data_IF_338837949166
#
_entry.id   IF_338837949166
#
_cell.length_a   1.000
_cell.length_b   1.000
_cell.length_c   1.000
_cell.angle_alpha   90.00
_cell.angle_beta   90.00
_cell.angle_gamma   90.00
#
_symmetry.space_group_name_H-M   'P 1'
#
loop_
_entity.id
_entity.type
_entity.pdbx_description
1 polymer ?
#
# COMPACT_ATOMS: atom_id res chain seq x y z
N UNK A 1 42.13 13.41 0.09
CA UNK A 1 40.68 14.08 0.22
C UNK A 1 40.13 14.03 -0.71
N UNK A 2 40.38 13.57 -2.06
CA UNK A 2 39.92 12.78 -2.65
C UNK A 2 38.76 12.04 -3.01
N UNK A 3 38.87 10.62 -2.05
CA UNK A 3 38.36 10.08 -1.56
C UNK A 3 36.78 10.29 -1.42
N UNK A 4 36.72 11.07 -0.65
CA UNK A 4 35.28 11.51 -0.75
C UNK A 4 34.23 12.36 -1.94
N UNK A 5 34.84 12.39 -2.89
CA UNK A 5 34.09 12.87 -4.60
C UNK A 5 33.09 12.19 -4.55
N UNK A 6 33.08 10.64 -4.66
CA UNK A 6 31.92 9.69 -4.40
C UNK A 6 30.58 10.18 -4.29
N UNK A 7 30.89 10.79 -3.01
CA UNK A 7 29.49 11.52 -2.04
C UNK A 7 28.97 12.48 -3.08
N UNK A 8 29.88 13.66 -3.59
CA UNK A 8 29.35 14.52 -4.03
C UNK A 8 28.67 14.10 -5.64
N UNK A 9 29.44 13.10 -6.30
CA UNK A 9 28.57 12.69 -7.49
C UNK A 9 27.31 11.88 -6.93
N UNK A 10 27.12 11.36 -5.70
CA UNK A 10 25.98 10.64 -5.68
C UNK A 10 24.87 11.84 -5.26
N UNK A 11 25.28 12.82 -4.29
CA UNK A 11 24.51 14.48 -4.39
C UNK A 11 23.93 14.65 -5.25
N UNK A 12 25.14 14.84 -6.07
CA UNK A 12 24.44 15.76 -7.53
C UNK A 12 23.56 14.93 -8.65
N UNK A 13 24.12 13.66 -8.57
CA UNK A 13 23.53 12.36 -9.70
C UNK A 13 21.57 12.01 -8.54
N UNK A 14 21.76 12.03 -7.70
CA UNK A 14 20.15 12.04 -7.17
C UNK A 14 19.22 13.45 -7.08
N UNK A 15 20.14 14.39 -6.81
CA UNK A 15 19.63 16.05 -7.24
C UNK A 15 18.98 16.21 -8.78
N UNK A 16 19.52 15.17 -9.06
CA UNK A 16 19.47 15.65 -11.46
C UNK A 16 18.23 14.72 -11.35
N UNK A 17 17.76 13.52 -10.47
CA UNK A 17 16.85 12.50 -10.37
C UNK A 17 17.62 11.34 -11.52
N UNK A 18 18.62 10.96 -11.82
CA UNK A 18 19.04 10.18 -12.68
C UNK A 18 18.96 8.70 -11.40
N UNK A 19 18.98 7.81 -12.61
CA UNK A 19 18.84 6.25 -11.50
C UNK A 19 19.73 5.85 -10.41
N UNK A 20 19.09 5.66 -9.37
CA UNK A 20 20.16 5.72 -7.78
C UNK A 20 21.04 4.36 -8.42
N UNK A 21 20.64 3.32 -9.05
CA UNK A 21 21.87 2.26 -9.30
C UNK A 21 22.61 2.81 -9.71
N UNK A 22 22.65 3.26 -10.96
CA UNK A 22 23.54 4.14 -12.14
C UNK A 22 24.80 4.98 -11.07
N UNK A 23 23.73 5.71 -9.85
CA UNK A 23 24.43 7.09 -9.53
C UNK A 23 25.00 6.19 -8.28
N UNK A 24 25.08 5.26 -7.49
CA UNK A 24 25.84 4.66 -6.62
C UNK A 24 26.96 4.10 -7.29
N UNK A 25 26.74 3.13 -8.48
CA UNK A 25 27.70 2.21 -8.87
C UNK A 25 28.99 3.81 -9.41
N UNK A 26 27.84 4.77 -10.01
CA UNK A 26 29.96 5.56 -10.67
C UNK A 26 30.47 6.31 -9.79
N UNK A 27 29.49 6.79 -8.13
CA UNK A 27 30.13 6.66 -7.27
C UNK A 27 31.54 6.01 -6.30
N UNK A 28 30.96 5.16 -6.35
CA UNK A 28 31.78 3.77 -6.31
C UNK A 28 32.97 3.83 -7.03
N UNK A 29 32.82 3.92 -8.25
CA UNK A 29 33.61 4.05 -9.16
C UNK A 29 34.74 5.04 -8.43
N UNK A 30 33.92 6.63 -8.65
CA UNK A 30 34.85 7.66 -8.52
C UNK A 30 35.59 7.58 -7.39
N UNK A 31 35.20 7.07 -5.92
CA UNK A 31 35.31 7.01 -4.84
C UNK A 31 37.12 5.88 -4.93
N UNK A 32 36.81 4.55 -5.40
CA UNK A 32 37.87 3.88 -5.66
C UNK A 32 38.93 4.09 -6.45
N UNK A 33 38.83 4.89 -7.71
CA UNK A 33 39.72 5.27 -8.42
C UNK A 33 40.33 6.56 -7.80
N UNK A 34 39.58 7.69 -6.73
CA UNK A 34 40.62 8.75 -5.95
C UNK A 34 41.00 7.81 -5.15
N UNK A 35 40.48 6.18 -4.84
CA UNK A 35 41.34 5.89 -3.65
C UNK A 35 42.68 5.26 -3.90
N UNK A 36 43.09 4.96 -5.08
CA UNK A 36 44.13 4.21 -6.14
C UNK A 36 43.34 2.77 -6.07
N UNK A 37 42.78 2.46 -6.20
CA UNK A 37 42.15 0.89 -6.71
C UNK A 37 42.39 0.92 -8.15
N UNK A 38 42.68 -0.38 -8.54
CA UNK A 38 42.41 -0.63 -9.69
C UNK A 38 41.26 -0.79 -10.00
N UNK A 39 40.62 -0.51 -11.23
CA UNK A 39 39.45 -1.31 -12.12
C UNK A 39 38.67 -2.48 -11.64
N UNK A 40 39.86 -3.67 -11.87
CA UNK A 40 39.78 -4.80 -11.55
C UNK A 40 39.48 -4.88 -9.98
N UNK A 41 39.78 -4.23 -8.83
CA UNK A 41 39.77 -4.35 -7.64
C UNK A 41 38.46 -3.55 -7.00
N UNK A 42 38.27 -2.76 -7.66
CA UNK A 42 36.95 -1.95 -7.64
C UNK A 42 35.32 -3.24 -8.32
N UNK A 43 35.75 -3.58 -9.24
CA UNK A 43 34.95 -4.48 -9.92
C UNK A 43 34.82 -5.80 -8.78
N UNK A 44 35.45 -6.12 -8.70
CA UNK A 44 36.27 -7.31 -7.00
C UNK A 44 35.21 -7.22 -5.87
N UNK A 45 35.44 -5.62 -5.75
CA UNK A 45 35.07 -5.58 -4.15
C UNK A 45 33.27 -4.99 -4.25
N UNK A 46 32.90 -4.95 -5.72
CA UNK A 46 31.28 -4.75 -5.73
C UNK A 46 31.31 -6.32 -5.90
N UNK A 47 31.11 -6.66 -6.61
CA UNK A 47 30.85 -7.86 -6.36
C UNK A 47 30.90 -9.00 -5.41
N UNK A 48 31.88 -9.23 -4.53
CA UNK A 48 32.39 -9.80 -2.99
C UNK A 48 31.22 -8.79 -2.20
N UNK A 49 31.16 -7.69 -2.21
CA UNK A 49 29.81 -7.25 -1.50
C UNK A 49 28.51 -7.66 -2.28
N UNK A 50 28.37 -7.71 -3.21
CA UNK A 50 27.18 -8.50 -3.67
C UNK A 50 27.02 -9.85 -3.20
N UNK A 51 27.77 -10.60 -3.36
CA UNK A 51 28.24 -12.30 -2.70
C UNK A 51 27.82 -12.13 -1.58
N UNK A 52 28.47 -11.16 -0.19
CA UNK A 52 27.97 -11.27 0.87
C UNK A 52 26.91 -10.77 1.22
N UNK A 53 26.26 -10.18 0.19
CA UNK A 53 25.08 -9.55 0.62
C UNK A 53 23.87 -10.20 0.10
N UNK A 54 23.97 -11.29 -0.19
CA UNK A 54 22.94 -12.54 -1.50
C UNK A 54 21.61 -12.35 -1.11
N UNK A 55 21.75 -11.98 0.61
CA UNK A 55 20.09 -12.56 0.67
C UNK A 55 19.77 -10.54 0.50
N UNK A 56 19.92 -9.70 -0.30
CA UNK A 56 19.64 -9.14 -1.02
C UNK A 56 19.01 -9.79 -2.44
N UNK A 57 19.35 -10.46 -2.82
CA UNK A 57 19.16 -11.35 -4.04
C UNK A 57 18.07 -12.50 -4.05
N UNK A 58 17.44 -12.61 -2.54
CA UNK A 58 16.51 -13.27 -2.33
C UNK A 58 15.15 -12.83 -2.78
N UNK A 59 14.64 -11.93 -3.37
CA UNK A 59 13.54 -11.43 -4.14
C UNK A 59 13.45 -12.52 -5.46
N UNK A 60 14.76 -12.65 -6.01
CA UNK A 60 14.70 -13.23 -7.30
C UNK A 60 14.00 -14.41 -7.08
N UNK A 61 14.34 -15.27 -5.46
CA UNK A 61 13.98 -16.41 -5.61
C UNK A 61 12.67 -16.32 -5.66
N UNK A 62 11.89 -15.67 -4.69
CA UNK A 62 10.86 -15.27 -4.46
C UNK A 62 9.79 -15.33 -5.80
N UNK A 63 10.29 -14.31 -6.97
CA UNK A 63 9.89 -14.71 -8.20
C UNK A 63 9.31 -15.37 -8.76
N UNK A 64 9.67 -16.56 -9.19
CA UNK A 64 8.99 -17.97 -9.87
C UNK A 64 8.01 -18.37 -8.56
N UNK A 65 7.93 -17.97 -7.28
CA UNK A 65 7.23 -18.48 -6.30
C UNK A 65 6.32 -17.69 -6.79
N UNK A 66 5.99 -16.60 -6.63
CA UNK A 66 4.81 -15.30 -7.12
C UNK A 66 4.19 -16.10 -8.25
N UNK A 67 5.41 -16.03 -9.27
CA UNK A 67 4.79 -16.35 -10.51
C UNK A 67 4.22 -17.71 -11.12
N UNK A 68 4.34 -18.83 -10.27
CA UNK A 68 3.50 -20.02 -9.62
C UNK A 68 2.29 -19.50 -9.24
N UNK A 69 1.86 -19.20 -8.43
CA UNK A 69 0.92 -18.79 -8.20
C UNK A 69 -0.12 -17.85 -8.51
N UNK A 70 0.89 -16.80 -9.02
CA UNK A 70 -0.18 -16.06 -10.31
C UNK A 70 -1.09 -17.22 -11.60
N UNK A 71 -0.04 -17.88 -12.00
CA UNK A 71 -0.21 -18.40 -12.85
C UNK A 71 -1.37 -19.50 -12.99
N UNK A 72 -1.65 -19.70 -11.51
CA UNK A 72 -2.59 -20.84 -10.80
C UNK A 72 -3.66 -20.21 -10.50
N UNK A 73 -3.87 -19.00 -10.64
CA UNK A 73 -5.06 -18.10 -11.04
C UNK A 73 -5.53 -17.44 -9.31
N UNK A 74 -3.97 -17.48 -8.72
CA UNK A 74 -4.25 -17.14 -6.85
C UNK A 74 -4.93 -15.51 -7.08
N UNK A 75 -4.50 -14.52 -7.92
CA UNK A 75 -4.85 -13.65 -7.63
C UNK A 75 -6.12 -13.31 -8.32
N UNK A 76 -6.83 -13.69 -9.37
CA UNK A 76 -7.79 -13.74 -10.39
C UNK A 76 -8.91 -14.62 -8.64
N UNK A 77 -8.57 -15.78 -8.45
CA UNK A 77 -9.49 -16.06 -6.84
C UNK A 77 -9.33 -15.26 -5.85
N UNK A 78 -9.00 -14.49 -5.21
CA UNK A 78 -8.42 -13.41 -4.71
C UNK A 78 -9.80 -12.45 -4.56
N UNK A 79 -9.53 -11.96 -5.98
CA UNK A 79 -10.12 -11.08 -6.33
C UNK A 79 -11.87 -11.46 -6.54
N UNK A 80 -12.04 -12.85 -6.96
CA UNK A 80 -13.07 -13.29 -6.92
C UNK A 80 -14.26 -13.34 -5.92
N UNK A 81 -12.77 -13.88 -5.04
CA UNK A 81 -13.36 -13.52 -3.16
C UNK A 81 -13.98 -12.55 -2.84
N UNK A 82 -13.18 -11.46 -3.05
CA UNK A 82 -13.36 -10.67 -2.89
C UNK A 82 -14.83 -9.76 -3.84
N UNK A 83 -15.13 -10.01 -5.00
CA UNK A 83 -16.32 -10.03 -5.63
C UNK A 83 -17.32 -10.26 -5.34
N UNK A 84 -17.11 -11.54 -4.64
CA UNK A 84 -18.36 -12.51 -3.77
C UNK A 84 -18.58 -12.01 -2.25
N UNK A 85 -18.04 -11.18 -1.91
CA UNK A 85 -18.66 -10.43 -0.24
C UNK A 85 -19.76 -10.12 -0.09
N UNK A 86 -20.43 -10.78 0.12
CA UNK A 86 -21.98 -10.12 0.51
C UNK A 86 -21.84 -9.98 1.84
N UNK A 87 -21.89 -8.74 2.14
CA UNK A 87 -21.40 -8.32 3.71
C UNK A 87 -22.90 -6.90 3.61
N UNK A 88 -23.75 -7.32 4.65
CA UNK A 88 -24.54 -6.24 4.96
C UNK A 88 -24.13 -4.74 5.85
N UNK A 89 -23.21 -4.56 5.97
CA UNK A 89 -22.68 -3.01 6.16
C UNK A 89 -21.25 -2.42 5.19
N UNK A 90 -20.82 -1.39 5.26
CA UNK A 90 -19.94 -1.15 4.66
C UNK A 90 -18.28 -1.63 5.58
N UNK A 91 -18.72 -1.30 7.19
CA UNK A 91 -17.33 -1.68 7.94
C UNK A 91 -17.39 -3.19 8.03
N UNK A 92 -18.28 -3.60 7.54
CA UNK A 92 -17.69 -5.45 7.19
C UNK A 92 -17.62 -5.43 5.86
N UNK A 93 -17.86 -4.91 4.95
CA UNK A 93 -17.16 -5.20 3.60
C UNK A 93 -15.20 -4.56 4.02
N UNK A 94 -15.12 -3.25 4.98
CA UNK A 94 -13.68 -2.90 4.57
C UNK A 94 -13.00 -3.76 5.51
N UNK A 95 -13.65 -4.19 6.87
CA UNK A 95 -12.98 -5.12 7.42
C UNK A 95 -12.48 -6.70 6.91
N UNK A 96 -13.28 -7.20 6.21
CA UNK A 96 -13.11 -8.74 5.10
C UNK A 96 -11.74 -7.63 3.71
N UNK A 97 -12.05 -7.38 3.37
CA UNK A 97 -11.02 -6.52 2.48
C UNK A 97 -9.64 -6.33 2.92
N UNK A 98 -9.55 -5.25 4.02
CA UNK A 98 -8.29 -5.30 4.85
C UNK A 98 -7.55 -6.71 4.87
N UNK A 99 -8.53 -7.65 5.81
CA UNK A 99 -7.75 -9.45 5.82
C UNK A 99 -7.13 -9.62 4.68
N UNK A 100 -8.16 -9.59 3.68
CA UNK A 100 -7.94 -10.58 2.54
C UNK A 100 -6.65 -9.55 2.08
N UNK A 101 -6.27 -8.47 1.75
CA UNK A 101 -5.27 -7.31 1.61
C UNK A 101 -4.22 -8.16 2.26
N UNK A 102 -4.20 -7.63 3.49
CA UNK A 102 -2.84 -8.20 4.51
C UNK A 102 -2.41 -9.49 4.03
N UNK A 103 -3.35 -10.06 4.24
CA UNK A 103 -2.84 -11.55 3.94
C UNK A 103 -2.44 -12.00 2.56
N UNK A 104 -2.94 -11.26 1.58
CA UNK A 104 -2.28 -12.05 -0.12
C UNK A 104 -0.91 -11.10 -0.20
N UNK A 105 -0.89 -9.61 0.54
CA UNK A 105 0.31 -8.95 0.57
C UNK A 105 1.30 -9.70 1.74
N UNK A 106 1.20 -10.02 2.40
CA UNK A 106 2.25 -11.17 3.59
C UNK A 106 2.77 -11.71 2.18
N UNK A 107 2.11 -12.46 1.62
CA UNK A 107 2.31 -13.57 0.72
C UNK A 107 3.06 -13.16 -0.81
N UNK A 108 3.18 -11.54 -0.93
CA UNK A 108 4.18 -11.36 -1.70
C UNK A 108 3.21 -11.16 -3.16
N UNK A 109 1.55 -10.88 -3.02
CA UNK A 109 0.63 -11.21 -4.14
C UNK A 109 0.27 -9.93 -4.23
N UNK A 110 0.88 -9.41 -5.56
CA UNK A 110 0.42 -7.62 -5.73
C UNK A 110 -1.05 -7.84 -6.21
N UNK A 111 -1.90 -7.50 -5.37
CA UNK A 111 -3.54 -7.07 -5.70
C UNK A 111 -3.43 -5.70 -6.42
N UNK A 112 -4.77 -6.00 -7.40
CA UNK A 112 -4.71 -4.01 -8.18
C UNK A 112 -4.80 -3.13 -7.81
N UNK A 113 -4.14 -2.83 -6.22
CA UNK A 113 -4.48 -1.85 -5.81
C UNK A 113 -5.33 -0.76 -5.73
N UNK A 114 -5.28 0.32 -5.30
CA UNK A 114 -6.19 1.30 -5.16
C UNK A 114 -7.09 1.91 -6.69
N UNK A 115 -6.33 1.70 -7.43
CA UNK A 115 -7.16 2.33 -8.82
C UNK A 115 -8.11 1.01 -9.60
N UNK A 116 -7.40 -0.09 -9.37
CA UNK A 116 -8.32 -1.45 -10.20
C UNK A 116 -8.72 -2.46 -8.91
N UNK A 117 -9.00 -2.12 -7.76
CA UNK A 117 -9.45 -2.24 -6.93
C UNK A 117 -10.52 -2.13 -6.32
N UNK A 118 -10.02 -0.70 -5.61
CA UNK A 118 -11.26 0.30 -4.59
C UNK A 118 -12.00 0.94 -5.25
N UNK A 119 -11.61 1.82 -6.22
CA UNK A 119 -12.20 2.45 -6.59
C UNK A 119 -13.10 2.02 -8.09
N UNK A 120 -13.27 0.82 -8.27
CA UNK A 120 -14.78 -0.23 -9.38
C UNK A 120 -15.31 -1.14 -8.68
N UNK A 121 -14.65 -1.36 -7.30
CA UNK A 121 -14.93 -2.07 -6.62
C UNK A 121 -15.85 -2.10 -5.24
N UNK A 122 -14.66 -2.07 -4.53
CA UNK A 122 -15.02 -1.61 -3.26
C UNK A 122 -15.44 -0.15 -2.80
N UNK A 123 -15.06 0.57 -3.28
CA UNK A 123 -15.94 1.87 -3.10
C UNK A 123 -17.61 1.69 -3.64
N UNK A 124 -17.71 1.33 -4.44
CA UNK A 124 -19.34 1.52 -5.05
C UNK A 124 -20.05 0.49 -4.24
N UNK A 125 -19.26 -0.82 -3.32
CA UNK A 125 -19.87 -1.80 -2.98
C UNK A 125 -20.20 -1.62 -1.89
N UNK A 126 -19.47 -0.63 -0.86
CA UNK A 126 -19.59 0.36 0.33
C UNK A 126 -20.62 1.66 0.52
N UNK A 127 -20.12 2.26 -0.68
CA UNK A 127 -21.76 3.14 -1.21
C UNK A 127 -22.49 2.61 -1.12
N UNK A 128 -23.19 1.68 -1.79
CA UNK A 128 -24.71 0.87 -1.76
C UNK A 128 -24.85 0.26 -0.51
N UNK A 129 -23.70 -0.01 -0.09
CA UNK A 129 -23.86 -0.80 1.54
C UNK A 129 -24.48 0.68 2.22
N UNK A 130 -23.99 1.78 2.10
CA UNK A 130 -24.36 2.94 2.92
C UNK A 130 -25.29 3.27 2.47
N UNK A 131 -25.86 3.62 1.38
CA UNK A 131 -27.18 4.31 0.26
C UNK A 131 -28.32 3.36 1.01
N UNK A 132 -28.24 1.98 0.70
CA UNK A 132 -29.50 1.26 0.97
C UNK A 132 -30.54 1.58 0.11
N UNK A 133 -30.49 1.90 -0.90
CA UNK A 133 -31.33 2.82 -2.17
C UNK A 133 -31.36 4.11 -1.69
N UNK A 134 -31.18 4.84 -0.57
CA UNK A 134 -31.69 5.87 -0.61
C UNK A 134 -30.33 7.22 -1.12
N UNK A 135 -31.43 8.35 -1.34
CA UNK A 135 -30.39 9.01 -1.68
C UNK A 135 -29.64 10.05 -0.79
N UNK A 136 -27.82 10.22 -0.56
CA UNK A 136 -27.17 10.05 0.16
C UNK A 136 -26.30 11.44 -0.53
N UNK A 137 -25.84 12.42 0.41
CA UNK A 137 -24.60 13.45 0.08
C UNK A 137 -23.57 13.10 -0.46
N UNK A 138 -23.26 14.21 -0.83
CA UNK A 138 -21.65 13.76 -2.10
C UNK A 138 -20.49 13.60 -0.44
N UNK A 139 -20.99 14.57 0.42
CA UNK A 139 -19.64 14.57 1.79
C UNK A 139 -20.03 13.14 2.59
N UNK A 140 -20.60 12.42 2.27
CA UNK A 140 -21.17 11.12 2.64
C UNK A 140 -20.60 9.82 1.82
N UNK A 141 -20.51 10.19 0.57
CA UNK A 141 -20.10 9.49 -0.65
C UNK A 141 -18.59 9.51 0.16
N UNK A 142 -17.97 10.43 -0.22
CA UNK A 142 -16.41 11.24 -0.27
C UNK A 142 -15.85 10.40 1.02
N UNK A 143 -16.72 10.56 2.66
CA UNK A 143 -16.39 10.12 3.74
C UNK A 143 -16.32 8.37 3.42
N UNK A 144 -17.04 7.46 3.05
CA UNK A 144 -17.07 6.17 2.55
C UNK A 144 -15.70 5.57 1.65
N UNK A 145 -15.92 6.47 0.70
CA UNK A 145 -14.29 6.17 -0.13
C UNK A 145 -13.19 6.30 0.35
N UNK A 146 -13.32 7.56 1.04
CA UNK A 146 -11.82 7.89 1.92
C UNK A 146 -11.81 6.76 2.73
N UNK A 147 -12.48 5.80 4.21
CA UNK A 147 -12.44 4.94 4.23
C UNK A 147 -12.16 3.44 3.57
N UNK A 148 -12.68 3.40 2.40
CA UNK A 148 -12.35 2.34 1.34
C UNK A 148 -10.55 2.21 1.04
N UNK A 149 -10.60 3.82 0.54
CA UNK A 149 -8.61 3.85 0.16
C UNK A 149 -8.17 3.55 1.32
N UNK A 150 -8.17 4.04 2.74
CA UNK A 150 -7.57 3.73 4.16
C UNK A 150 -7.49 2.42 4.25
N UNK A 151 -8.77 1.97 4.01
CA UNK A 151 -8.77 -0.01 4.32
C UNK A 151 -7.59 -0.63 3.38
N UNK A 152 -7.32 -0.41 2.00
CA UNK A 152 -6.15 -0.69 0.99
C UNK A 152 -4.68 -0.39 1.22
N UNK A 153 -4.55 1.00 1.66
CA UNK A 153 -3.29 1.75 2.00
C UNK A 153 -2.70 0.50 3.93
N UNK A 154 -3.48 0.78 4.69
CA UNK A 154 -3.42 0.10 5.75
C UNK A 154 -2.97 -1.88 5.46
N UNK A 155 -3.82 -2.38 4.62
CA UNK A 155 -4.16 -3.86 4.32
C UNK A 155 -2.22 -3.63 3.92
N UNK A 156 -1.91 -3.21 2.80
CA UNK A 156 -0.41 -3.00 1.98
C UNK A 156 0.64 -2.89 2.86
N UNK A 157 0.36 -1.61 3.91
CA UNK A 157 1.36 -1.06 4.08
C UNK A 157 2.49 -2.18 5.40
N UNK A 158 0.91 -2.78 6.32
CA UNK A 158 0.92 -3.62 7.30
C UNK A 158 1.76 -5.25 7.08
N UNK A 159 0.24 -5.51 5.71
CA UNK A 159 0.71 -6.63 5.50
C UNK A 159 1.97 -6.90 4.45
N UNK A 160 2.90 -5.64 4.11
CA UNK A 160 4.20 -5.49 3.58
C UNK A 160 5.70 -6.12 4.69
N UNK A 161 5.35 -5.71 5.80
CA UNK A 161 6.11 -6.08 6.54
C UNK A 161 6.01 -7.48 7.11
N UNK A 162 5.09 -8.26 6.53
CA UNK A 162 5.02 -9.86 6.63
C UNK A 162 5.85 -10.58 5.46
N UNK A 163 6.23 -10.00 4.35
CA UNK A 163 6.79 -10.13 3.31
C UNK A 163 8.31 -10.53 3.48
N UNK A 164 8.97 -11.67 3.27
CA UNK A 164 10.61 -11.95 3.70
C UNK A 164 11.17 -11.03 2.83
N UNK A 165 10.77 -11.05 1.18
CA UNK A 165 11.59 -9.90 0.39
C UNK A 165 10.78 -8.60 0.43
N UNK A 166 10.71 -8.14 0.92
CA UNK A 166 9.99 -6.40 1.68
C UNK A 166 11.67 -5.70 1.67
N UNK A 167 11.76 -4.77 0.71
CA UNK A 167 13.14 -4.29 0.67
C UNK A 167 13.42 -3.68 1.73
N UNK A 168 12.59 -2.77 2.56
CA UNK A 168 12.66 -2.81 3.93
C UNK A 168 13.17 -3.35 4.79
N UNK A 169 12.95 -4.81 4.94
CA UNK A 169 13.33 -5.73 5.78
C UNK A 169 14.82 -6.01 5.01
N UNK A 170 15.01 -6.49 3.73
CA UNK A 170 16.69 -6.33 3.76
C UNK A 170 17.51 -5.02 3.78
N UNK A 171 17.17 -4.10 3.97
CA UNK A 171 17.72 -2.72 4.14
C UNK A 171 18.11 -2.93 5.57
N UNK A 172 17.07 -3.22 6.57
CA UNK A 172 16.91 -3.51 8.09
C UNK A 172 18.57 -4.40 8.45
N UNK A 173 18.05 -5.45 7.62
CA UNK A 173 19.36 -6.62 7.95
C UNK A 173 20.39 -6.29 7.41
N UNK A 174 20.72 -5.60 6.26
CA UNK A 174 22.29 -5.08 6.21
C UNK A 174 22.58 -4.04 6.55
N UNK A 175 22.09 -3.26 7.42
CA UNK A 175 22.57 -2.53 8.25
C UNK A 175 23.06 -2.70 9.72
N UNK A 176 21.82 -3.79 10.08
CA UNK A 176 22.59 -4.53 11.05
C UNK A 176 23.47 -5.46 11.49
N UNK A 177 23.66 -6.14 10.22
CA UNK A 177 24.95 -7.64 9.97
C UNK A 177 26.24 -6.28 9.72
N UNK A 178 26.35 -4.97 8.95
CA UNK A 178 27.39 -4.31 8.91
C UNK A 178 27.62 -3.53 10.45
N UNK A 179 26.86 -3.94 10.80
CA UNK A 179 26.97 -3.30 12.59
C UNK A 179 27.51 -4.49 13.30
N UNK A 180 27.21 -5.15 12.79
CA UNK A 180 28.09 -6.69 13.41
C UNK A 180 26.98 -7.67 14.04
N UNK A 181 25.81 -6.94 14.30
CA UNK A 181 24.59 -7.95 14.80
C UNK A 181 23.74 -8.92 13.54
N UNK A 182 23.71 -10.06 14.19
CA UNK A 182 23.39 -11.38 13.46
C UNK A 182 21.89 -11.51 13.26
N UNK A 183 20.92 -10.81 12.35
CA UNK A 183 19.97 -11.03 12.46
C UNK A 183 18.93 -11.75 11.00
N UNK A 184 18.24 -12.66 11.78
CA UNK A 184 17.41 -13.24 10.50
C UNK A 184 16.09 -12.80 10.17
N UNK A 185 16.04 -12.67 8.80
CA UNK A 185 14.92 -12.22 7.63
C UNK A 185 13.54 -12.97 8.64
N UNK A 186 13.42 -14.20 8.73
CA UNK A 186 12.38 -15.13 9.10
C UNK A 186 12.03 -14.44 10.62
N UNK A 187 13.21 -14.13 11.93
CA UNK A 187 12.82 -13.25 13.14
C UNK A 187 12.20 -11.79 12.93
N UNK A 188 12.72 -11.02 11.77
CA UNK A 188 12.13 -9.99 11.62
C UNK A 188 10.53 -10.04 10.98
N UNK A 189 9.92 -11.04 10.56
CA UNK A 189 8.88 -10.91 10.06
C UNK A 189 7.69 -11.39 11.39
N UNK A 190 8.52 -12.51 12.05
CA UNK A 190 7.45 -12.62 13.42
C UNK A 190 7.36 -11.42 14.48
N UNK A 191 8.57 -10.92 14.25
CA UNK A 191 8.29 -9.40 15.03
C UNK A 191 7.43 -8.28 14.90
N UNK A 192 7.24 -8.74 13.25
CA UNK A 192 6.52 -7.73 12.15
C UNK A 192 4.83 -8.05 12.53
N UNK A 193 4.75 -9.49 12.97
CA UNK A 193 3.36 -10.54 13.01
C UNK A 193 2.35 -10.03 13.88
N UNK A 194 2.87 -9.33 15.35
CA UNK A 194 1.96 -8.39 16.27
C UNK A 194 1.70 -7.10 16.16
N UNK A 195 2.46 -6.56 14.83
CA UNK A 195 2.42 -5.39 14.83
C UNK A 195 0.94 -4.88 13.96
N UNK A 196 0.84 -6.43 12.42
CA UNK A 196 0.62 -6.73 11.48
C UNK A 196 -1.49 -6.90 12.03
N UNK A 197 -1.04 -7.58 13.05
CA UNK A 197 -2.23 -7.98 14.20
C UNK A 197 -3.17 -7.31 15.12
N UNK A 198 -2.33 -5.90 15.66
CA UNK A 198 -2.89 -5.20 16.23
C UNK A 198 -3.49 -3.73 15.20
N UNK A 199 -2.72 -3.36 13.62
CA UNK A 199 -3.43 -2.64 12.56
C UNK A 199 -4.56 -3.20 12.87
N UNK A 200 -4.74 -5.00 11.82
CA UNK A 200 -6.05 -5.35 11.95
C UNK A 200 -6.96 -4.77 13.04
N UNK A 201 -6.54 -4.95 14.17
CA UNK A 201 -7.91 -5.12 15.03
C UNK A 201 -8.13 -3.41 15.74
N UNK A 202 -6.94 -2.58 15.52
CA UNK A 202 -7.91 -1.10 15.33
C UNK A 202 -8.51 -0.81 14.44
N UNK A 203 -8.60 -1.21 13.62
CA UNK A 203 -9.05 -1.16 12.22
C UNK A 203 -10.24 -1.63 11.92
N UNK A 204 -10.19 -2.74 12.66
CA UNK A 204 -12.07 -3.35 12.74
C UNK A 204 -12.47 -2.60 13.96
N UNK A 205 -11.89 -2.00 14.78
CA UNK A 205 -12.98 -1.09 15.86
C UNK A 205 -13.10 0.16 14.94
N UNK A 206 -12.15 0.49 14.19
CA UNK A 206 -12.59 1.84 13.48
C UNK A 206 -13.64 1.26 12.24
N UNK A 207 -13.87 0.18 11.76
CA UNK A 207 -14.70 0.18 10.70
C UNK A 207 -16.18 -0.17 11.75
N UNK A 208 -16.24 -0.36 12.79
CA UNK A 208 -17.81 -0.76 13.56
C UNK A 208 -17.71 0.75 13.66
N UNK A 209 -17.03 1.32 14.37
CA UNK A 209 -17.26 2.86 15.00
C UNK A 209 -17.78 3.42 13.58
N UNK A 210 -17.20 3.59 12.34
CA UNK A 210 -17.54 3.82 11.07
C UNK A 210 -19.18 3.40 10.61
N UNK A 211 -19.59 2.07 10.90
CA UNK A 211 -20.74 2.08 10.79
C UNK A 211 -21.71 2.62 11.56
N UNK A 212 -21.47 2.80 12.67
CA UNK A 212 -22.23 3.90 13.62
C UNK A 212 -22.26 4.97 13.55
N UNK A 213 -21.31 5.75 13.09
CA UNK A 213 -21.49 7.06 12.77
C UNK A 213 -21.72 7.44 11.63
N UNK A 214 -21.40 6.74 10.39
CA UNK A 214 -22.26 7.03 8.99
C UNK A 214 -23.42 7.35 9.23
N UNK A 215 -24.23 6.21 9.71
CA UNK A 215 -25.82 6.29 10.30
C UNK A 215 -26.43 7.53 10.60
N UNK A 216 -25.60 8.05 11.36
CA UNK A 216 -26.18 9.58 11.78
C UNK A 216 -25.59 10.45 10.61
N UNK A 217 -24.75 10.65 9.85
CA UNK A 217 -24.88 11.31 8.52
C UNK A 217 -25.81 11.14 7.35
N UNK A 218 -25.91 9.81 7.78
CA UNK A 218 -26.81 9.25 6.26
C UNK A 218 -28.73 10.29 6.87
N UNK A 219 -29.02 9.70 8.18
CA UNK A 219 -30.40 10.43 8.91
C UNK A 219 -30.23 12.16 8.57
N UNK A 220 -28.96 12.43 8.88
CA UNK A 220 -28.82 14.05 8.68
C UNK A 220 -29.09 14.63 7.37
N UNK A 221 -28.47 13.59 6.52
CA UNK A 221 -28.73 13.93 4.95
C UNK A 221 -30.52 14.04 4.73
N UNK A 222 -30.96 12.98 5.06
CA UNK A 222 -32.32 12.85 5.12
C UNK A 222 -33.22 14.00 6.12
N UNK A 223 -32.95 14.46 6.93
CA UNK A 223 -33.29 15.30 7.44
C UNK A 223 -32.96 16.93 6.82
N UNK A 224 -32.41 17.22 6.47
CA UNK A 224 -31.61 18.11 5.21
C UNK A 224 -32.37 18.11 4.15
N UNK A 225 -32.51 17.02 3.52
CA UNK A 225 -33.75 16.71 2.31
C UNK A 225 -34.67 17.14 2.83
N UNK A 226 -35.19 16.71 3.63
CA UNK A 226 -36.78 16.89 4.50
C UNK A 226 -36.91 18.02 4.49
N UNK A 227 -35.78 19.21 4.92
CA UNK A 227 -35.66 20.45 5.40
C UNK A 227 -35.90 21.61 4.05
N UNK A 228 -35.21 20.77 2.81
CA UNK A 228 -35.38 21.15 1.12
C UNK A 228 -34.36 22.12 1.61
N UNK A 229 -32.92 21.77 1.60
CA UNK A 229 -31.88 22.18 1.78
C UNK A 229 -30.75 21.09 0.72
N UNK A 230 -31.00 20.23 0.60
CA UNK A 230 -30.67 19.29 -0.19
C UNK A 230 -31.69 18.78 -1.40
N UNK A 231 -31.33 18.05 -2.75
CA UNK A 231 -32.08 17.91 -3.47
C UNK A 231 -30.87 16.62 -3.98
N UNK A 232 -31.52 15.83 -4.70
CA UNK A 232 -31.01 14.62 -5.26
C UNK A 232 -30.79 15.05 -6.72
N UNK A 233 -29.68 14.82 -7.19
CA UNK A 233 -29.46 14.72 -9.07
C UNK A 233 -29.85 13.66 -9.64
N UNK A 234 -29.57 13.77 -10.90
CA UNK A 234 -29.80 12.68 -11.92
C UNK A 234 -29.04 11.05 -11.37
N UNK A 235 -28.18 11.28 -10.62
CA UNK A 235 -27.40 10.63 -9.86
C UNK A 235 -27.91 9.43 -8.42
N UNK A 236 -28.94 10.19 -8.22
CA UNK A 236 -29.43 10.18 -6.42
C UNK A 236 -28.34 10.86 -5.71
N UNK A 237 -27.54 11.84 -6.08
CA UNK A 237 -26.75 12.49 -4.86
C UNK A 237 -27.25 13.65 -4.65
N UNK A 238 -27.20 13.36 -3.14
CA UNK A 238 -27.91 14.62 -2.81
C UNK A 238 -26.72 16.15 -2.63
N UNK A 239 -27.05 17.17 -3.48
CA UNK A 239 -26.51 18.36 -4.37
C UNK A 239 -27.42 19.99 -3.33
N UNK A 240 -26.77 20.63 -3.03
CA UNK A 240 -27.32 21.70 -2.85
C UNK A 240 -28.14 22.80 -4.03
N UNK A 241 -29.32 23.10 -3.83
CA UNK A 241 -30.04 23.61 -5.25
C UNK A 241 -29.56 24.51 -6.06
N UNK A 242 -28.50 25.10 -5.28
CA UNK A 242 -27.34 25.39 -6.17
C UNK A 242 -26.15 25.18 -7.44
N UNK A 243 -25.88 24.54 -6.79
CA UNK A 243 -25.39 23.42 -6.97
C UNK A 243 -25.85 22.68 -8.38
N UNK A 244 -27.29 22.32 -7.95
CA UNK A 244 -28.17 21.99 -9.12
C UNK A 244 -28.48 22.91 -10.44
N UNK A 245 -28.59 24.06 -10.33
CA UNK A 245 -28.43 24.89 -11.32
C UNK A 245 -27.20 24.89 -12.01
N UNK A 246 -26.37 25.40 -11.36
CA UNK A 246 -25.01 25.34 -11.76
C UNK A 246 -24.49 24.30 -13.11
N UNK A 247 -25.42 22.74 -12.79
CA UNK A 247 -24.88 21.17 -13.41
C UNK A 247 -25.90 21.03 -14.59
N UNK A 248 -26.80 22.20 -14.80
CA UNK A 248 -28.00 22.33 -15.72
C UNK A 248 -28.11 23.39 -16.71
N UNK A 249 -26.74 24.12 -16.70
CA UNK A 249 -26.41 25.56 -17.49
C UNK A 249 -24.88 25.21 -17.88
#
# INVERSE_FOLDING_TARGET
MLILSGILVMVIGLMLRFNALLVVVAAGFVTGLAGGLSINDIVGAIGEAFVKNRYMSLFILILPVIGLMERHGLRERAEILISKINAATAGRIFMIYLFVRQVTVAFGINMSGMVAMVRPLIAPMSEAAVAQGRPVSQRTLDKVRGVAASADNIGNFFGQNLFLAAGGLLLIKGVMEQLGYSVELTDMVLYGLPTAVCAYIVNFIRFIIFDKTIQASVARDEADMKAGKLVPNELNILVTPEELKKEAE
#
